data_IF_849186711092
#
_entry.id   IF_849186711092
#
_cell.length_a   1.000
_cell.length_b   1.000
_cell.length_c   1.000
_cell.angle_alpha   90.00
_cell.angle_beta   90.00
_cell.angle_gamma   90.00
#
_symmetry.space_group_name_H-M   'P 1'
#
loop_
_entity.id
_entity.type
_entity.pdbx_description
1 polymer ?
#
# COMPACT_ATOMS: atom_id res chain seq x y z
N UNK A 1 10.01 58.50 -7.87
CA UNK A 1 10.30 56.45 -8.06
C UNK A 1 10.13 55.55 -7.38
N UNK A 2 9.58 55.00 -7.93
CA UNK A 2 8.79 53.40 -7.08
C UNK A 2 10.50 53.03 -6.67
N UNK A 3 9.73 52.66 -5.19
CA UNK A 3 11.13 51.82 -4.39
C UNK A 3 11.48 50.83 -5.11
N UNK A 4 12.41 50.17 -5.48
CA UNK A 4 12.91 49.19 -5.74
C UNK A 4 12.17 48.33 -4.68
N UNK A 5 11.57 47.11 -5.47
CA UNK A 5 11.04 46.06 -4.71
C UNK A 5 12.12 44.54 -4.11
N UNK A 6 12.34 44.98 -2.62
CA UNK A 6 13.02 44.03 -1.91
C UNK A 6 12.33 43.03 -2.05
N UNK A 7 13.01 42.07 -2.82
CA UNK A 7 12.91 40.69 -2.76
C UNK A 7 13.88 39.54 -2.12
N UNK A 8 13.24 38.71 -1.38
CA UNK A 8 13.81 37.81 -0.98
C UNK A 8 15.01 37.33 -2.23
N UNK A 9 16.33 36.30 -2.05
CA UNK A 9 16.97 35.89 -3.44
C UNK A 9 16.87 34.17 -3.34
N UNK A 10 15.59 33.76 -2.56
CA UNK A 10 15.09 32.40 -2.04
C UNK A 10 13.67 32.06 -2.51
N UNK A 11 13.19 31.20 -2.81
CA UNK A 11 11.88 31.62 -2.98
C UNK A 11 10.78 30.94 -2.13
N UNK A 12 10.20 31.94 -1.38
CA UNK A 12 9.59 31.41 -0.01
C UNK A 12 8.52 31.42 -0.34
N UNK A 13 7.80 30.46 -1.52
CA UNK A 13 6.41 30.20 -1.66
C UNK A 13 5.74 28.93 -1.31
N UNK A 14 6.90 27.89 -1.29
CA UNK A 14 6.71 26.43 -0.11
C UNK A 14 6.00 26.52 0.95
N UNK A 15 6.71 27.76 1.74
CA UNK A 15 6.59 28.26 3.14
C UNK A 15 5.27 27.78 3.83
N UNK A 16 4.36 28.94 3.15
CA UNK A 16 3.37 28.06 4.21
C UNK A 16 2.70 26.62 4.17
N UNK A 17 2.60 26.17 2.84
CA UNK A 17 2.26 24.75 3.02
C UNK A 17 3.27 24.21 3.96
N UNK A 18 4.82 24.35 3.87
CA UNK A 18 5.72 23.82 4.81
C UNK A 18 4.93 23.72 6.58
N UNK A 19 5.00 24.87 6.94
CA UNK A 19 4.68 25.61 8.08
C UNK A 19 3.20 24.90 8.28
N UNK A 20 2.04 24.76 7.54
CA UNK A 20 0.72 24.03 7.54
C UNK A 20 0.59 22.48 8.65
N UNK A 21 2.16 21.96 7.96
CA UNK A 21 2.00 20.31 8.34
C UNK A 21 2.97 20.42 9.90
N UNK A 22 3.16 21.49 10.29
CA UNK A 22 3.96 21.58 11.70
C UNK A 22 2.98 21.30 12.45
N UNK A 23 2.74 19.93 13.72
CA UNK A 23 2.33 20.34 14.56
C UNK A 23 1.75 21.32 15.53
N UNK A 24 2.32 22.43 15.37
CA UNK A 24 2.48 23.94 16.02
C UNK A 24 1.67 24.77 14.66
N UNK A 25 1.17 25.64 15.41
CA UNK A 25 0.02 26.89 14.61
C UNK A 25 1.29 28.11 14.16
N UNK A 26 1.30 28.87 13.19
CA UNK A 26 2.37 30.09 12.32
C UNK A 26 1.65 30.62 13.87
N UNK A 27 1.03 30.86 14.93
CA UNK A 27 1.34 31.53 15.74
C UNK A 27 1.90 31.34 16.92
N UNK A 28 2.26 30.06 16.96
CA UNK A 28 2.99 29.18 17.91
C UNK A 28 4.37 29.01 17.13
N UNK A 29 4.34 29.06 16.27
CA UNK A 29 5.96 29.18 15.48
C UNK A 29 6.24 30.39 15.65
N UNK A 30 5.81 31.71 15.17
CA UNK A 30 6.62 32.64 15.68
C UNK A 30 6.84 33.14 16.74
N UNK A 31 6.04 32.86 17.98
CA UNK A 31 6.52 32.87 19.21
C UNK A 31 7.61 32.09 19.59
N UNK A 32 7.46 30.68 19.47
CA UNK A 32 8.66 29.66 19.64
C UNK A 32 9.56 30.42 18.66
N UNK A 33 10.36 30.74 17.72
CA UNK A 33 11.13 31.63 17.27
C UNK A 33 11.83 33.11 17.94
N UNK A 34 10.18 33.57 18.33
CA UNK A 34 11.00 35.09 18.96
C UNK A 34 10.81 36.21 17.45
N UNK A 35 9.53 36.11 17.06
CA UNK A 35 9.28 36.50 15.76
C UNK A 35 7.94 37.18 16.21
N UNK A 36 7.58 38.35 15.82
CA UNK A 36 5.85 38.66 15.56
C UNK A 36 5.20 38.29 14.44
N UNK A 37 4.25 37.74 15.38
CA UNK A 37 3.26 37.44 14.51
C UNK A 37 2.73 37.85 12.75
N UNK A 38 2.83 38.76 12.82
CA UNK A 38 2.58 39.78 11.68
C UNK A 38 3.43 40.15 10.68
N UNK A 39 4.88 40.02 11.13
CA UNK A 39 6.00 39.53 10.50
C UNK A 39 6.08 38.23 9.73
N UNK A 40 5.99 36.91 10.62
CA UNK A 40 5.56 35.85 10.32
C UNK A 40 4.62 35.95 8.58
N UNK A 41 3.60 36.16 8.78
CA UNK A 41 2.62 36.48 8.04
C UNK A 41 3.10 36.96 6.58
N UNK A 42 3.78 37.88 6.77
CA UNK A 42 4.00 39.32 6.23
C UNK A 42 5.18 38.39 5.63
N UNK A 43 5.95 37.95 6.04
CA UNK A 43 7.06 36.90 5.16
C UNK A 43 6.21 35.66 4.39
N UNK A 44 5.23 35.37 5.05
CA UNK A 44 4.71 33.76 4.47
C UNK A 44 3.69 34.42 2.99
N UNK A 45 3.45 35.77 2.35
CA UNK A 45 2.80 36.50 1.57
C UNK A 45 4.23 37.00 0.56
N UNK A 46 5.43 36.87 0.98
CA UNK A 46 6.51 37.31 -0.12
C UNK A 46 6.95 38.94 0.36
N UNK A 47 6.01 39.21 1.51
CA UNK A 47 6.88 40.85 1.59
C UNK A 47 7.69 40.57 2.49
N UNK A 48 9.00 41.56 2.51
CA UNK A 48 9.86 41.94 3.20
C UNK A 48 9.98 42.22 4.34
N UNK A 49 9.58 41.51 5.22
CA UNK A 49 9.12 42.18 6.71
C UNK A 49 10.03 41.79 7.72
N UNK A 50 11.52 40.83 7.10
CA UNK A 50 12.63 40.79 8.17
C UNK A 50 13.87 40.86 7.43
N UNK A 51 14.95 40.98 8.29
CA UNK A 51 16.67 41.08 7.70
C UNK A 51 16.88 39.43 6.74
N UNK A 52 17.84 39.37 5.80
CA UNK A 52 18.18 38.52 5.24
C UNK A 52 18.51 37.22 6.34
N UNK A 53 19.28 38.06 7.40
CA UNK A 53 20.23 36.79 8.13
C UNK A 53 18.85 36.47 9.38
N UNK A 54 17.86 36.89 9.73
CA UNK A 54 16.81 36.30 10.28
C UNK A 54 16.13 35.37 9.64
N UNK A 55 15.79 35.64 8.46
CA UNK A 55 14.90 34.60 7.32
C UNK A 55 15.56 33.44 7.69
N UNK A 56 17.60 33.49 7.38
CA UNK A 56 17.94 32.20 7.28
C UNK A 56 18.03 31.36 8.72
N UNK A 57 18.16 32.50 9.45
CA UNK A 57 17.79 31.83 10.52
C UNK A 57 16.65 31.35 11.13
N UNK A 58 15.50 31.65 10.63
CA UNK A 58 14.15 31.14 11.04
C UNK A 58 14.48 29.85 9.45
N UNK A 59 14.54 29.41 8.34
CA UNK A 59 15.46 28.38 7.75
C UNK A 59 15.47 27.28 8.52
N UNK A 60 17.03 27.65 8.85
CA UNK A 60 17.89 26.46 9.57
C UNK A 60 16.94 26.59 10.80
N UNK A 61 16.79 27.43 11.50
CA UNK A 61 15.82 26.95 12.84
C UNK A 61 14.66 25.53 12.39
N UNK A 62 14.42 25.83 11.59
CA UNK A 62 12.98 25.06 10.69
C UNK A 62 13.49 23.77 10.14
N UNK A 63 15.11 23.45 9.79
CA UNK A 63 14.97 22.50 9.47
C UNK A 63 14.97 22.16 7.73
N UNK A 64 15.51 23.68 7.21
CA UNK A 64 15.27 24.19 5.57
C UNK A 64 17.06 24.57 5.35
N UNK A 65 17.57 24.00 4.57
CA UNK A 65 18.79 24.20 3.77
C UNK A 65 18.31 25.47 2.27
N UNK A 66 18.82 26.30 2.10
CA UNK A 66 18.34 26.88 0.74
C UNK A 66 19.68 26.67 -0.29
N UNK A 67 19.68 25.84 -0.88
CA UNK A 67 20.19 25.09 -2.35
C UNK A 67 19.92 25.80 -3.29
N UNK A 68 20.81 26.33 -4.67
CA UNK A 68 20.27 26.65 -5.45
C UNK A 68 18.90 27.98 -6.08
N UNK A 69 19.16 28.60 -4.57
CA UNK A 69 18.12 29.41 -4.51
C UNK A 69 16.81 28.73 -4.17
N UNK A 70 16.60 27.29 -4.00
CA UNK A 70 15.45 26.68 -3.83
C UNK A 70 15.51 26.49 -2.26
N UNK A 71 14.24 25.78 -1.75
CA UNK A 71 14.10 25.16 -0.31
C UNK A 71 14.61 23.85 -0.47
N UNK A 72 14.93 22.98 0.25
CA UNK A 72 15.17 21.54 0.99
C UNK A 72 15.12 21.45 2.21
N UNK A 73 14.45 20.38 2.17
CA UNK A 73 14.98 19.40 3.97
C UNK A 73 16.00 19.53 4.42
N UNK A 74 16.84 19.69 4.95
CA UNK A 74 18.05 19.53 6.13
C UNK A 74 18.05 18.03 6.23
N UNK A 75 19.27 17.39 6.55
CA UNK A 75 19.45 15.71 6.44
C UNK A 75 18.61 15.38 8.31
N UNK A 76 17.89 15.56 8.64
CA UNK A 76 17.15 15.45 9.63
C UNK A 76 15.65 15.05 10.09
N UNK A 77 15.14 14.56 11.28
CA UNK A 77 14.02 14.04 11.51
C UNK A 77 12.99 15.10 11.59
N UNK A 78 12.10 15.72 10.33
CA UNK A 78 10.79 16.08 10.34
C UNK A 78 9.89 15.85 10.93
N UNK A 79 9.18 16.58 11.54
CA UNK A 79 7.68 16.24 12.56
C UNK A 79 6.52 16.63 12.01
N UNK A 80 5.58 16.23 11.16
CA UNK A 80 4.61 16.42 10.59
C UNK A 80 3.19 15.75 10.94
N UNK A 81 1.96 16.71 10.42
CA UNK A 81 0.98 16.00 10.84
C UNK A 81 -0.40 16.58 9.63
N UNK A 82 -1.17 15.35 9.91
CA UNK A 82 -2.36 15.44 8.94
C UNK A 82 -3.46 15.62 9.73
N UNK A 83 -4.23 16.34 9.89
CA UNK A 83 -5.83 16.43 10.95
C UNK A 83 -6.20 17.04 9.86
N UNK A 84 -6.41 17.48 8.79
CA UNK A 84 -7.76 18.15 7.92
C UNK A 84 -6.99 18.33 6.42
N UNK A 85 -8.38 18.21 5.41
CA UNK A 85 -7.87 18.20 3.84
C UNK A 85 -6.95 19.62 3.49
N UNK A 86 -6.94 20.98 4.70
CA UNK A 86 -5.76 21.79 4.01
C UNK A 86 -4.37 21.54 4.34
N UNK A 87 -3.98 20.46 5.01
CA UNK A 87 -2.34 19.75 5.24
C UNK A 87 -2.83 18.94 4.33
N UNK A 88 -3.39 18.04 3.93
CA UNK A 88 -3.25 17.53 3.05
C UNK A 88 -2.58 17.83 1.29
N UNK A 89 -3.61 18.94 1.61
CA UNK A 89 -3.40 20.14 0.26
C UNK A 89 -1.86 20.88 0.75
N UNK A 90 -1.56 21.05 1.50
CA UNK A 90 -0.28 21.61 2.16
C UNK A 90 1.19 20.83 1.11
N UNK A 91 0.64 19.38 1.90
CA UNK A 91 1.29 18.16 1.71
C UNK A 91 1.52 17.70 0.01
N UNK A 92 0.97 18.23 -0.24
CA UNK A 92 0.41 17.99 -2.09
C UNK A 92 1.23 19.20 -3.00
N UNK A 93 1.33 20.55 -2.69
CA UNK A 93 2.08 21.88 -2.88
C UNK A 93 3.24 21.84 -2.66
N UNK A 94 3.73 20.69 -1.91
CA UNK A 94 5.63 20.83 -1.38
C UNK A 94 6.01 20.16 -2.55
N UNK A 95 7.08 20.90 -3.40
CA UNK A 95 8.15 20.36 -4.13
C UNK A 95 8.96 19.74 -3.96
N UNK A 96 9.33 18.96 -4.76
CA UNK A 96 10.33 17.90 -4.58
C UNK A 96 11.38 17.50 -3.61
N UNK A 97 11.71 19.23 -4.03
CA UNK A 97 13.14 19.08 -2.87
C UNK A 97 12.49 19.11 -1.28
N UNK A 98 11.18 19.18 -0.93
CA UNK A 98 10.64 18.86 0.10
C UNK A 98 9.33 18.17 0.83
N UNK A 99 9.51 17.01 -0.51
CA UNK A 99 8.72 15.73 -0.24
C UNK A 99 9.47 14.87 0.41
N UNK A 100 8.94 13.97 0.96
CA UNK A 100 8.92 12.64 1.63
C UNK A 100 9.73 12.17 1.25
N UNK A 101 10.40 10.67 1.40
CA UNK A 101 10.58 9.64 0.50
C UNK A 101 9.92 8.76 0.36
N UNK A 102 9.74 7.43 -0.50
CA UNK A 102 8.97 7.09 -1.19
C UNK A 102 8.87 5.60 -0.12
N UNK A 103 9.87 5.11 1.00
CA UNK A 103 10.01 3.76 1.79
C UNK A 103 9.29 4.40 3.01
N UNK A 104 7.90 3.62 3.55
CA UNK A 104 7.78 4.33 4.74
C UNK A 104 7.67 3.19 5.93
N UNK A 105 7.52 3.14 7.21
CA UNK A 105 7.28 2.60 8.07
C UNK A 105 6.42 2.72 8.99
N UNK A 106 5.61 1.52 9.29
CA UNK A 106 4.13 1.88 10.26
C UNK A 106 5.37 2.34 11.79
N UNK A 107 4.97 3.25 12.61
CA UNK A 107 5.40 3.71 14.16
C UNK A 107 4.26 3.26 14.78
N UNK A 108 3.96 2.36 16.03
CA UNK A 108 2.76 2.91 16.57
C UNK A 108 3.46 2.85 18.30
N UNK A 109 3.01 3.32 19.05
CA UNK A 109 3.03 3.45 20.17
C UNK A 109 3.16 2.18 21.28
N UNK A 110 4.35 2.00 22.53
CA UNK A 110 4.68 0.92 22.48
C UNK A 110 3.36 0.00 23.10
N UNK A 111 2.45 0.86 24.54
CA UNK A 111 1.99 0.19 25.01
C UNK A 111 0.54 -0.10 24.73
N UNK A 112 -0.18 0.61 23.98
CA UNK A 112 -1.16 0.64 22.75
C UNK A 112 -1.12 1.11 21.76
N UNK A 113 -1.39 0.11 20.81
CA UNK A 113 -2.04 0.74 19.43
C UNK A 113 -3.22 1.66 19.14
N UNK A 114 -3.04 2.61 19.56
CA UNK A 114 -4.19 4.02 19.32
C UNK A 114 -4.45 4.05 18.05
N UNK A 115 -5.98 4.19 18.09
CA UNK A 115 -6.86 4.18 16.46
C UNK A 115 -7.05 5.64 16.45
N UNK A 116 -6.77 6.85 17.44
CA UNK A 116 -6.86 8.11 16.72
C UNK A 116 -5.79 8.78 15.94
N UNK A 117 -4.82 8.50 15.80
CA UNK A 117 -3.84 8.62 14.82
C UNK A 117 -2.55 7.26 14.01
N UNK A 118 -2.47 7.24 12.58
CA UNK A 118 -1.62 7.05 12.22
C UNK A 118 -0.37 7.06 12.32
N UNK A 119 1.20 7.06 12.45
CA UNK A 119 2.37 7.40 12.26
C UNK A 119 3.08 6.68 11.45
N UNK A 120 3.59 7.33 10.42
CA UNK A 120 4.26 6.59 9.20
C UNK A 120 5.76 7.41 9.14
N UNK A 121 6.66 7.43 8.89
CA UNK A 121 7.87 7.22 9.09
C UNK A 121 8.91 6.70 7.67
N UNK A 122 9.40 8.09 7.06
CA UNK A 122 9.79 7.47 5.77
C UNK A 122 11.49 7.76 6.20
N UNK A 123 11.83 6.33 5.71
CA UNK A 123 13.33 5.38 5.63
C UNK A 123 13.81 5.66 4.62
N UNK A 124 13.91 6.77 3.93
CA UNK A 124 14.66 6.91 2.35
C UNK A 124 16.74 7.03 2.75
N UNK A 125 17.36 5.60 2.12
CA UNK A 125 18.26 5.85 2.27
C UNK A 125 18.86 6.80 0.76
N UNK A 126 19.82 7.29 0.84
CA UNK A 126 20.04 7.77 -0.28
C UNK A 126 20.86 7.24 -1.21
N UNK A 127 21.14 6.38 -2.54
CA UNK A 127 21.61 5.98 -3.33
C UNK A 127 23.07 7.30 -3.18
N UNK A 128 24.65 6.49 -2.91
CA UNK A 128 25.75 7.02 -2.56
C UNK A 128 26.06 7.63 -0.95
N UNK A 129 25.21 7.19 0.21
CA UNK A 129 25.25 6.57 1.62
C UNK A 129 24.96 8.47 2.02
N UNK A 130 24.53 9.63 0.71
CA UNK A 130 23.88 10.77 1.95
C UNK A 130 22.55 10.26 2.66
N UNK A 131 23.03 10.74 3.72
CA UNK A 131 21.35 10.88 4.71
C UNK A 131 20.52 12.02 3.68
N UNK A 132 19.08 11.45 3.64
CA UNK A 132 17.94 12.26 3.14
C UNK A 132 17.67 12.94 4.37
N UNK A 133 16.70 13.36 4.34
CA UNK A 133 16.28 14.02 5.25
C UNK A 133 14.86 13.36 5.71
N UNK A 134 14.32 12.83 6.90
CA UNK A 134 13.16 11.85 7.27
C UNK A 134 11.98 12.67 7.96
N UNK A 135 10.85 12.17 7.72
CA UNK A 135 9.84 12.95 8.26
C UNK A 135 9.21 11.45 9.03
N UNK A 136 8.50 12.11 10.35
CA UNK A 136 7.56 11.82 11.05
C UNK A 136 6.14 12.22 10.38
N UNK A 137 5.14 11.54 9.99
CA UNK A 137 3.91 11.80 10.12
C UNK A 137 2.82 11.47 10.72
N UNK A 138 2.00 12.04 11.18
CA UNK A 138 1.12 11.56 11.57
C UNK A 138 -0.10 12.06 11.02
N UNK A 139 -0.67 11.38 10.97
CA UNK A 139 -2.58 11.20 10.00
C UNK A 139 -3.30 10.55 11.19
N UNK A 140 -4.60 11.51 11.27
CA UNK A 140 -5.84 11.20 11.41
C UNK A 140 -6.09 10.27 10.66
N UNK A 141 -6.88 9.15 11.04
CA UNK A 141 -7.29 7.72 10.08
C UNK A 141 -8.25 8.40 9.37
N UNK A 142 -9.15 9.12 9.20
CA UNK A 142 -10.20 9.63 8.25
C UNK A 142 -9.76 10.43 6.84
N UNK A 143 -8.19 10.99 7.18
CA UNK A 143 -7.43 11.66 5.99
C UNK A 143 -6.27 10.32 5.32
N UNK A 144 -5.92 9.54 6.14
CA UNK A 144 -5.65 8.34 6.25
C UNK A 144 -5.50 7.72 4.17
N UNK A 145 -6.65 6.83 4.01
CA UNK A 145 -7.33 6.76 2.64
C UNK A 145 -6.98 7.38 1.63
N UNK A 146 -7.47 8.98 2.06
CA UNK A 146 -6.83 9.85 0.82
C UNK A 146 -5.65 10.08 0.54
N UNK A 147 -4.83 9.86 1.80
CA UNK A 147 -3.66 10.51 1.50
C UNK A 147 -2.90 8.92 0.48
N UNK A 148 -3.09 7.88 1.01
CA UNK A 148 -3.07 6.65 0.60
C UNK A 148 -3.41 6.78 -0.90
N UNK A 149 -4.36 7.45 -1.52
CA UNK A 149 -5.15 7.93 -3.20
C UNK A 149 -3.65 8.56 -3.72
N UNK A 150 -3.32 9.44 -3.01
CA UNK A 150 -1.94 10.55 -3.55
C UNK A 150 -1.06 9.90 -3.45
N UNK A 151 -0.41 8.83 -2.70
CA UNK A 151 0.51 8.10 -2.48
C UNK A 151 0.88 6.81 -2.24
N UNK A 152 0.20 5.80 -2.96
CA UNK A 152 0.27 4.38 -2.85
C UNK A 152 1.13 3.73 -1.79
N UNK A 153 2.50 3.96 -2.18
CA UNK A 153 3.41 3.25 -0.92
C UNK A 153 2.86 3.41 -0.21
N UNK A 154 2.38 4.81 0.76
CA UNK A 154 1.90 4.41 2.34
C UNK A 154 0.75 3.30 2.29
N UNK A 155 0.15 2.60 1.62
CA UNK A 155 -0.30 1.28 1.83
C UNK A 155 0.16 0.12 1.92
N UNK A 156 1.69 -0.10 1.71
CA UNK A 156 2.21 -0.68 1.90
C UNK A 156 3.23 -0.90 2.76
N UNK A 157 3.31 -0.64 4.08
CA UNK A 157 4.42 0.14 4.63
C UNK A 157 5.99 -0.93 5.10
N UNK A 158 6.70 -0.72 4.83
CA UNK A 158 7.46 -1.91 5.02
C UNK A 158 8.02 -2.82 5.99
N UNK A 159 8.11 -2.18 6.70
CA UNK A 159 7.90 -2.49 8.37
C UNK A 159 7.40 -1.80 9.63
N UNK A 160 7.07 -2.72 10.61
CA UNK A 160 6.42 -2.05 12.17
C UNK A 160 7.94 -1.98 12.60
N UNK A 161 7.65 -0.51 13.19
CA UNK A 161 8.17 0.06 14.89
C UNK A 161 7.64 0.42 15.99
N UNK A 162 7.96 0.44 17.04
CA UNK A 162 7.43 1.13 18.20
C UNK A 162 8.32 2.28 18.40
N UNK A 163 7.61 3.99 18.97
CA UNK A 163 8.00 4.29 20.01
C UNK A 163 8.63 3.97 21.38
N UNK A 164 10.09 4.33 21.67
CA UNK A 164 10.95 3.88 22.81
C UNK A 164 10.10 4.29 23.34
N UNK A 165 10.08 3.65 25.06
CA UNK A 165 9.46 3.48 26.35
C UNK A 165 9.67 4.64 26.57
N UNK A 166 8.32 5.64 27.19
CA UNK A 166 8.07 6.69 27.68
C UNK A 166 8.21 7.83 26.52
N UNK A 167 8.11 7.51 25.06
CA UNK A 167 7.90 8.51 23.74
C UNK A 167 6.62 8.18 23.57
N UNK A 168 6.06 9.87 23.02
CA UNK A 168 4.93 9.31 22.09
C UNK A 168 5.20 10.77 20.83
N UNK A 169 4.28 10.83 20.07
CA UNK A 169 4.20 11.78 18.69
C UNK A 169 3.59 13.02 19.70
N UNK A 170 2.96 13.48 20.68
CA UNK A 170 3.00 14.20 21.52
C UNK A 170 3.93 14.77 22.19
N UNK A 171 4.84 13.90 22.83
CA UNK A 171 5.89 14.86 23.66
C UNK A 171 6.60 15.05 23.32
N UNK A 172 7.29 14.48 21.50
CA UNK A 172 8.40 14.83 20.36
C UNK A 172 7.70 15.66 19.89
N UNK A 173 6.53 16.51 19.62
CA UNK A 173 6.06 17.43 19.14
C UNK A 173 5.42 18.64 20.45
N UNK A 174 5.88 18.84 21.69
CA UNK A 174 6.33 19.07 22.70
C UNK A 174 7.30 20.02 22.93
N UNK A 175 8.24 19.03 22.90
CA UNK A 175 9.51 19.63 22.52
C UNK A 175 10.36 20.40 21.62
N UNK A 176 9.61 20.22 20.26
CA UNK A 176 10.18 20.99 19.01
C UNK A 176 9.68 22.97 19.58
N UNK A 177 10.61 23.36 18.94
CA UNK A 177 11.14 25.32 18.44
C UNK A 177 11.18 25.50 19.80
N UNK A 178 11.54 24.48 20.72
CA UNK A 178 12.68 25.50 22.38
C UNK A 178 14.09 25.61 21.65
N UNK A 179 14.37 24.79 20.30
CA UNK A 179 15.82 24.77 19.74
C UNK A 179 15.93 24.95 18.22
N UNK A 180 15.12 24.15 17.94
CA UNK A 180 14.67 23.62 16.58
C UNK A 180 13.07 22.86 16.12
N UNK A 181 12.57 22.98 15.47
CA UNK A 181 11.55 22.68 14.66
C UNK A 181 11.53 21.31 14.25
N UNK A 182 12.68 20.74 14.34
CA UNK A 182 13.07 19.60 14.16
C UNK A 182 14.06 18.33 14.73
N UNK A 183 14.12 16.95 14.82
CA UNK A 183 15.44 16.65 15.78
C UNK A 183 15.76 16.00 14.92
N UNK A 184 17.69 16.24 15.44
CA UNK A 184 18.77 15.61 15.21
C UNK A 184 18.40 14.40 14.88
N UNK A 185 19.74 13.95 13.74
CA UNK A 185 19.68 12.32 13.57
C UNK A 185 19.99 11.64 14.74
N UNK A 186 20.81 12.44 15.69
CA UNK A 186 21.45 11.43 16.75
C UNK A 186 20.15 11.66 18.02
N UNK A 187 19.00 12.70 17.88
CA UNK A 187 17.80 12.18 18.76
C UNK A 187 16.91 11.46 18.06
N UNK A 188 16.90 11.13 16.63
CA UNK A 188 15.69 9.98 15.78
C UNK A 188 16.26 8.68 15.80
N UNK A 189 17.74 8.38 16.67
CA UNK A 189 18.06 6.79 16.69
C UNK A 189 17.46 6.18 18.09
N UNK A 190 17.06 6.93 18.67
CA UNK A 190 16.75 6.80 20.30
C UNK A 190 14.92 6.50 20.15
N UNK A 191 14.66 7.26 18.90
CA UNK A 191 13.11 6.94 19.37
C UNK A 191 12.70 5.43 18.70
N UNK A 192 13.16 4.62 17.81
CA UNK A 192 12.65 3.44 17.40
C UNK A 192 13.20 2.42 17.93
N UNK A 193 11.99 1.72 18.29
CA UNK A 193 12.63 -0.07 18.97
C UNK A 193 11.56 -0.81 18.05
N UNK A 194 12.76 -2.10 17.64
CA UNK A 194 11.69 -3.02 16.54
C UNK A 194 10.63 -3.67 17.90
N UNK A 195 9.62 -4.25 17.24
CA UNK A 195 8.76 -4.71 17.95
C UNK A 195 9.82 -5.93 18.64
N UNK A 196 9.13 -6.21 19.99
CA UNK A 196 9.17 -7.57 20.21
C UNK A 196 8.10 -8.80 19.70
N UNK A 197 8.45 -9.84 19.72
CA UNK A 197 7.00 -10.56 19.92
C UNK A 197 5.92 -10.22 20.90
N UNK A 198 4.28 -10.05 20.06
CA UNK A 198 3.66 -9.35 21.15
C UNK A 198 3.42 -11.12 22.35
N UNK A 199 3.50 -10.69 23.52
CA UNK A 199 3.22 -11.22 24.58
C UNK A 199 1.82 -11.90 24.43
N UNK A 200 1.71 -13.25 24.69
CA UNK A 200 0.30 -14.14 24.40
C UNK A 200 -0.83 -13.44 24.65
N UNK A 201 -0.73 -12.57 25.95
CA UNK A 201 -1.56 -11.91 26.19
C UNK A 201 -2.74 -10.29 25.63
N UNK A 202 -1.38 -10.13 24.45
CA UNK A 202 -1.53 -9.01 23.66
C UNK A 202 -2.23 -8.88 22.24
N UNK A 203 -1.45 -10.51 22.51
CA UNK A 203 -1.98 -11.00 21.05
C UNK A 203 -2.96 -11.04 20.49
N UNK A 204 -4.39 -10.84 20.68
CA UNK A 204 -5.47 -10.84 20.27
C UNK A 204 -6.03 -8.75 20.15
N UNK A 205 -5.22 -8.39 20.86
CA UNK A 205 -5.52 -6.95 20.66
C UNK A 205 -4.89 -5.87 19.71
N UNK A 206 -3.48 -6.59 19.67
CA UNK A 206 -2.72 -6.35 18.27
C UNK A 206 -3.54 -7.37 16.87
N UNK A 207 -3.95 -8.14 16.85
CA UNK A 207 -4.36 -8.72 15.78
C UNK A 207 -5.92 -7.62 15.71
N UNK A 208 -6.70 -7.79 16.22
CA UNK A 208 -7.68 -6.62 16.12
C UNK A 208 -7.71 -5.48 16.00
N UNK A 209 -6.06 -5.00 15.79
CA UNK A 209 -6.11 -3.28 15.50
C UNK A 209 -5.34 -3.67 13.91
N UNK A 210 -4.90 -4.77 14.09
CA UNK A 210 -3.99 -5.06 12.88
C UNK A 210 -5.34 -5.43 11.71
N UNK A 211 -6.10 -6.00 11.75
CA UNK A 211 -7.48 -6.27 11.04
C UNK A 211 -7.83 -4.68 10.98
N UNK A 212 -8.39 -3.98 11.87
CA UNK A 212 -8.55 -2.67 12.07
C UNK A 212 -8.12 -1.33 10.80
N UNK A 213 -7.14 -1.79 11.19
CA UNK A 213 -5.80 -1.42 9.62
C UNK A 213 -5.83 -1.63 7.96
N UNK A 214 -5.98 -3.29 8.32
CA UNK A 214 -6.36 -3.71 7.10
C UNK A 214 -7.72 -3.33 5.99
N UNK A 215 -8.95 -3.41 7.38
CA UNK A 215 -10.45 -2.99 6.80
C UNK A 215 -10.94 -1.24 6.75
N UNK A 216 -10.37 -1.02 7.44
CA UNK A 216 -10.43 0.91 7.73
C UNK A 216 -9.58 1.70 6.73
N UNK A 217 -8.34 1.28 6.54
CA UNK A 217 -7.63 2.17 6.01
C UNK A 217 -6.94 1.03 4.75
N UNK A 218 -6.92 -0.06 4.70
CA UNK A 218 -6.68 -0.51 3.35
C UNK A 218 -5.30 -0.70 3.45
N UNK A 219 -4.45 -0.71 4.33
CA UNK A 219 -3.31 -0.85 4.86
C UNK A 219 -2.95 -2.81 4.62
N UNK A 220 -1.50 -2.79 3.47
CA UNK A 220 -1.19 -3.66 3.98
C UNK A 220 0.03 -4.50 5.06
N UNK A 221 -0.47 -5.14 5.95
CA UNK A 221 0.39 -5.39 7.26
C UNK A 221 0.78 -6.87 7.16
N UNK A 222 0.81 -7.59 5.89
CA UNK A 222 1.37 -8.72 5.69
C UNK A 222 2.76 -8.63 5.76
N UNK A 223 3.66 -7.68 5.78
CA UNK A 223 4.80 -7.76 5.69
C UNK A 223 4.96 -7.64 7.27
N UNK A 224 5.34 -7.95 7.84
CA UNK A 224 4.89 -7.60 9.48
C UNK A 224 4.69 -8.87 10.53
N UNK A 225 3.70 -9.99 9.72
CA UNK A 225 2.81 -10.93 10.30
C UNK A 225 3.77 -12.03 9.53
N UNK A 226 4.05 -12.31 8.40
CA UNK A 226 5.29 -13.15 8.12
C UNK A 226 6.56 -12.88 8.58
N UNK A 227 7.00 -12.14 9.84
CA UNK A 227 8.12 -11.12 9.53
C UNK A 227 9.49 -12.75 10.45
N UNK A 228 9.12 -14.01 10.05
CA UNK A 228 10.30 -14.82 10.36
C UNK A 228 10.17 -16.00 9.42
N UNK A 229 9.28 -16.41 8.34
CA UNK A 229 9.15 -17.03 7.06
C UNK A 229 10.01 -17.20 5.92
N UNK A 230 10.18 -15.48 5.94
CA UNK A 230 10.74 -15.41 4.69
C UNK A 230 12.56 -15.06 4.66
N UNK A 231 12.79 -14.87 5.82
CA UNK A 231 14.47 -15.01 6.16
C UNK A 231 15.10 -15.87 6.06
N UNK A 232 14.13 -17.31 6.37
CA UNK A 232 14.85 -18.09 6.41
C UNK A 232 15.00 -18.84 4.89
N UNK A 233 14.32 -18.44 3.71
CA UNK A 233 13.85 -18.97 2.17
C UNK A 233 14.73 -18.29 1.62
N UNK A 234 15.32 -17.08 2.03
CA UNK A 234 15.93 -15.85 0.89
C UNK A 234 17.29 -16.27 0.87
N UNK A 235 18.02 -17.16 0.19
CA UNK A 235 19.03 -17.38 -0.12
C UNK A 235 18.93 -18.91 -1.39
N UNK A 236 18.45 -19.76 -1.30
CA UNK A 236 19.01 -20.72 -2.41
C UNK A 236 17.81 -21.59 -3.54
N UNK A 237 16.52 -20.56 -3.15
CA UNK A 237 15.19 -21.45 -4.41
C UNK A 237 14.63 -20.44 -5.44
N UNK A 238 14.94 -19.15 -5.41
CA UNK A 238 13.97 -18.30 -6.39
C UNK A 238 14.74 -18.80 -8.01
N UNK A 239 15.54 -19.46 -7.76
CA UNK A 239 16.15 -20.48 -9.28
C UNK A 239 15.33 -21.78 -9.29
N UNK A 240 14.62 -22.15 -8.52
CA UNK A 240 13.55 -23.72 -8.81
C UNK A 240 12.78 -23.42 -8.60
N UNK A 241 11.75 -21.88 -8.63
CA UNK A 241 10.42 -21.61 -8.70
C UNK A 241 9.54 -21.24 -10.08
N UNK A 242 10.69 -21.63 -11.07
CA UNK A 242 10.50 -21.27 -12.25
C UNK A 242 10.02 -22.05 -13.28
N UNK A 243 10.25 -23.32 -12.88
CA UNK A 243 9.69 -24.61 -13.62
C UNK A 243 8.33 -25.10 -12.91
N UNK A 244 7.44 -25.44 -13.67
CA UNK A 244 6.09 -25.84 -13.81
C UNK A 244 6.11 -27.27 -13.26
N UNK A 245 7.44 -27.70 -13.48
CA UNK A 245 7.53 -29.03 -13.20
C UNK A 245 7.76 -29.60 -11.84
N UNK A 246 8.37 -28.38 -11.10
CA UNK A 246 8.55 -28.93 -9.65
C UNK A 246 7.31 -28.82 -8.88
N UNK A 247 7.03 -29.56 -7.88
CA UNK A 247 6.07 -29.18 -7.45
C UNK A 247 5.91 -28.36 -6.00
N UNK A 248 4.84 -27.21 -5.99
CA UNK A 248 4.94 -26.01 -5.01
C UNK A 248 4.99 -26.76 -3.52
N UNK A 249 6.03 -25.66 -2.62
CA UNK A 249 6.47 -26.01 -1.33
C UNK A 249 5.05 -25.55 -0.64
N UNK A 250 4.98 -26.78 0.51
CA UNK A 250 3.92 -26.54 0.87
C UNK A 250 4.11 -25.49 1.97
N UNK A 251 4.73 -25.24 2.71
CA UNK A 251 5.27 -24.05 3.70
C UNK A 251 5.00 -22.36 3.31
N UNK A 252 5.54 -22.52 2.01
CA UNK A 252 5.73 -21.44 0.71
C UNK A 252 3.84 -21.11 0.59
N UNK A 253 3.56 -22.56 -0.15
CA UNK A 253 1.96 -22.25 -0.66
C UNK A 253 1.05 -21.18 0.63
N UNK A 254 1.27 -21.98 1.92
CA UNK A 254 0.62 -21.76 2.92
C UNK A 254 0.97 -20.60 3.44
N UNK A 255 2.21 -20.11 3.29
CA UNK A 255 2.49 -18.37 3.45
C UNK A 255 2.31 -17.41 2.72
N UNK A 256 2.15 -17.33 1.72
CA UNK A 256 1.80 -16.57 0.49
C UNK A 256 0.14 -16.84 0.22
N UNK A 257 -0.67 -17.89 0.94
CA UNK A 257 -2.34 -17.84 0.75
C UNK A 257 -2.59 -17.18 2.50
N UNK A 258 -1.69 -17.15 3.00
CA UNK A 258 -2.19 -16.21 4.63
C UNK A 258 -1.73 -14.73 4.14
N UNK A 259 -0.54 -14.74 3.52
CA UNK A 259 -0.27 -12.97 3.27
C UNK A 259 -1.62 -12.41 2.37
N UNK A 260 -1.66 -13.22 1.53
CA UNK A 260 -2.72 -12.74 0.62
C UNK A 260 -4.65 -12.75 1.07
N UNK A 261 -4.35 -13.62 2.13
CA UNK A 261 -6.24 -13.74 2.52
C UNK A 261 -6.17 -12.69 3.87
N UNK A 262 -4.97 -12.54 4.15
CA UNK A 262 -4.74 -10.83 5.60
C UNK A 262 -5.23 -10.17 4.61
N UNK A 263 -4.41 -9.44 3.55
CA UNK A 263 -4.99 -8.41 2.90
C UNK A 263 -6.57 -8.16 2.58
N UNK A 264 -7.27 -9.69 2.34
CA UNK A 264 -8.70 -9.03 1.94
C UNK A 264 -9.53 -8.67 3.05
N UNK A 265 -8.96 -9.02 4.31
CA UNK A 265 -9.60 -8.96 5.74
C UNK A 265 -11.03 -8.90 5.97
N UNK A 266 -12.29 -9.83 5.54
CA UNK A 266 -13.57 -10.06 5.57
C UNK A 266 -13.50 -11.30 6.11
N UNK A 267 -13.58 -11.85 7.11
CA UNK A 267 -13.51 -13.39 7.42
C UNK A 267 -14.33 -14.41 6.40
N UNK A 268 -13.20 -14.74 5.74
CA UNK A 268 -14.04 -15.95 5.28
C UNK A 268 -15.12 -17.07 5.97
N UNK A 269 -15.64 -16.82 6.94
CA UNK A 269 -16.71 -17.04 7.27
C UNK A 269 -17.97 -16.27 7.00
N UNK A 270 -18.17 -14.91 5.97
CA UNK A 270 -18.98 -14.61 5.85
C UNK A 270 -19.75 -14.98 4.37
N UNK A 271 -21.28 -15.87 4.64
CA UNK A 271 -21.62 -16.74 4.19
C UNK A 271 -21.86 -16.38 2.80
N UNK A 272 -21.90 -15.43 2.10
CA UNK A 272 -21.93 -15.04 0.55
C UNK A 272 -21.44 -14.65 -0.04
N UNK A 273 -19.39 -14.47 0.82
CA UNK A 273 -18.52 -14.52 -0.38
C UNK A 273 -17.69 -15.40 -0.52
N UNK A 274 -16.63 -15.38 -1.57
CA UNK A 274 -15.53 -16.41 -1.16
C UNK A 274 -14.45 -15.18 -1.77
N UNK A 275 -13.09 -16.06 -1.46
CA UNK A 275 -11.70 -15.37 -1.83
C UNK A 275 -11.17 -16.16 -2.75
N UNK A 276 -10.65 -15.88 -3.98
CA UNK A 276 -10.30 -17.06 -5.36
C UNK A 276 -8.93 -16.03 -5.78
N UNK A 277 -7.93 -17.31 -5.30
CA UNK A 277 -6.46 -16.74 -5.93
C UNK A 277 -6.49 -16.61 -7.36
N UNK A 278 -5.56 -15.68 -7.63
CA UNK A 278 -5.14 -14.77 -9.18
C UNK A 278 -4.03 -15.02 -9.44
N UNK A 279 -3.80 -15.97 -10.75
CA UNK A 279 -2.11 -16.11 -11.69
C UNK A 279 -2.25 -15.80 -12.65
N UNK A 280 -1.14 -15.80 -13.24
CA UNK A 280 -0.93 -15.21 -14.86
C UNK A 280 -0.59 -16.03 -15.27
N UNK A 281 -1.61 -16.28 -16.55
CA UNK A 281 -1.46 -17.27 -17.82
C UNK A 281 0.11 -17.75 -18.07
N UNK A 282 0.55 -16.20 -18.02
CA UNK A 282 1.93 -16.48 -18.76
C UNK A 282 2.98 -16.34 -17.61
N UNK A 283 2.82 -16.29 -16.64
CA UNK A 283 4.20 -16.45 -15.73
C UNK A 283 4.23 -17.80 -15.13
N UNK A 284 5.42 -18.37 -15.30
CA UNK A 284 5.52 -19.79 -14.73
C UNK A 284 5.56 -20.48 -13.17
N UNK A 285 5.34 -18.85 -12.48
CA UNK A 285 5.04 -18.88 -11.13
C UNK A 285 4.08 -19.96 -10.81
N UNK A 286 4.73 -20.49 -9.43
CA UNK A 286 3.64 -21.62 -8.73
C UNK A 286 2.75 -21.24 -7.96
N UNK A 287 3.25 -19.94 -7.30
CA UNK A 287 2.05 -19.39 -6.35
C UNK A 287 1.77 -17.94 -6.94
N UNK A 288 0.38 -18.11 -6.34
CA UNK A 288 -0.92 -17.09 -6.63
C UNK A 288 -0.08 -14.95 -6.85
N UNK A 289 -0.63 -14.76 -7.54
CA UNK A 289 0.10 -13.40 -7.53
C UNK A 289 -1.09 -11.94 -6.99
N UNK A 290 -1.81 -12.67 -6.48
CA UNK A 290 -3.12 -11.46 -5.61
C UNK A 290 -4.33 -12.22 -5.37
N UNK A 291 -5.48 -11.92 -4.56
CA UNK A 291 -6.29 -12.78 -4.23
C UNK A 291 -7.86 -11.79 -4.55
N UNK A 292 -8.44 -12.14 -5.20
CA UNK A 292 -10.01 -11.05 -5.27
C UNK A 292 -10.58 -12.24 -5.06
N UNK A 293 -11.78 -11.03 -3.83
CA UNK A 293 -13.29 -11.39 -3.53
C UNK A 293 -14.22 -11.67 -4.57
N UNK A 294 -14.88 -12.36 -4.29
CA UNK A 294 -16.18 -12.50 -4.98
C UNK A 294 -17.49 -13.03 -4.44
N UNK A 295 -18.59 -12.32 -5.01
CA UNK A 295 -19.58 -12.34 -3.67
C UNK A 295 -20.46 -13.52 -4.44
N UNK A 296 -21.64 -13.92 -3.93
CA UNK A 296 -22.95 -14.76 -4.45
C UNK A 296 -23.29 -13.86 -5.83
N UNK A 297 -23.64 -12.85 -5.70
CA UNK A 297 -24.35 -12.11 -6.83
C UNK A 297 -23.42 -12.49 -8.36
N UNK A 298 -22.58 -12.49 -8.11
CA UNK A 298 -21.31 -12.79 -9.25
C UNK A 298 -21.30 -14.06 -9.52
N UNK A 299 -21.11 -15.02 -8.51
CA UNK A 299 -20.76 -16.41 -8.83
C UNK A 299 -22.24 -17.45 -9.28
N UNK A 300 -23.20 -16.77 -7.72
CA UNK A 300 -24.44 -17.98 -7.91
C UNK A 300 -24.25 -18.72 -6.77
N UNK A 301 -25.46 -19.54 -6.61
CA UNK A 301 -24.85 -20.42 -5.17
C UNK A 301 -24.13 -21.58 -5.15
N UNK A 302 -23.97 -21.96 -6.69
CA UNK A 302 -23.23 -23.36 -7.24
C UNK A 302 -21.74 -22.70 -7.12
N UNK A 303 -21.67 -21.74 -8.13
CA UNK A 303 -19.83 -20.90 -7.77
C UNK A 303 -19.41 -20.72 -6.67
N UNK A 304 -20.88 -20.19 -5.69
CA UNK A 304 -20.04 -19.99 -4.38
C UNK A 304 -19.89 -21.02 -3.15
N UNK A 305 -20.26 -22.01 -3.63
CA UNK A 305 -19.99 -23.37 -3.21
C UNK A 305 -18.37 -23.99 -3.77
N UNK A 306 -18.10 -23.73 -5.00
CA UNK A 306 -17.14 -24.16 -5.61
C UNK A 306 -15.99 -23.09 -5.10
N UNK A 307 -16.02 -21.86 -4.76
CA UNK A 307 -15.20 -21.04 -3.94
C UNK A 307 -14.80 -21.23 -2.52
N UNK A 308 -16.28 -21.33 -1.69
CA UNK A 308 -16.29 -22.08 -0.56
C UNK A 308 -15.25 -23.61 0.00
N UNK A 309 -15.65 -24.32 -1.10
CA UNK A 309 -14.83 -25.35 -1.46
C UNK A 309 -13.09 -25.23 -1.78
N UNK A 310 -13.10 -24.04 -1.88
CA UNK A 310 -11.34 -23.63 -2.60
C UNK A 310 -11.24 -23.89 -4.07
N UNK A 311 -11.83 -24.03 -4.81
CA UNK A 311 -11.69 -24.96 -6.22
C UNK A 311 -12.18 -23.98 -7.49
N UNK A 312 -12.04 -22.56 -7.29
CA UNK A 312 -12.04 -21.89 -8.33
C UNK A 312 -10.71 -21.23 -8.12
N UNK A 313 -10.05 -20.69 -9.24
CA UNK A 313 -8.83 -19.99 -9.52
C UNK A 313 -9.22 -18.28 -10.55
N UNK A 314 -8.86 -17.71 -10.36
CA UNK A 314 -8.86 -16.17 -11.15
C UNK A 314 -7.91 -16.15 -12.08
N UNK A 315 -7.81 -16.69 -13.37
CA UNK A 315 -6.44 -16.22 -14.48
C UNK A 315 -6.64 -14.88 -14.92
N UNK A 316 -5.46 -14.29 -15.43
CA UNK A 316 -4.97 -13.10 -16.04
C UNK A 316 -4.38 -13.19 -17.06
N UNK A 317 -4.72 -12.84 -18.04
CA UNK A 317 -3.39 -12.79 -19.18
C UNK A 317 -2.84 -11.58 -19.39
N UNK A 318 -1.78 -10.94 -19.08
CA UNK A 318 -1.22 -9.93 -19.05
C UNK A 318 -0.87 -9.30 -20.41
N UNK A 319 -0.95 -10.23 -21.72
CA UNK A 319 -1.25 -9.25 -22.82
C UNK A 319 -2.08 -8.99 -23.14
N UNK A 320 -3.56 -9.32 -23.23
CA UNK A 320 -4.50 -8.32 -23.44
C UNK A 320 -5.37 -8.02 -22.35
N UNK A 321 -5.23 -8.40 -20.65
CA UNK A 321 -5.97 -7.88 -20.06
C UNK A 321 -7.23 -8.36 -19.18
N UNK A 322 -7.25 -9.86 -20.28
CA UNK A 322 -8.59 -10.69 -20.18
C UNK A 322 -8.34 -11.21 -18.59
N UNK A 323 -9.49 -11.90 -18.27
CA UNK A 323 -9.41 -12.45 -17.37
C UNK A 323 -10.96 -13.64 -17.17
N UNK A 324 -10.30 -14.81 -16.40
CA UNK A 324 -10.77 -15.83 -16.43
C UNK A 324 -11.39 -16.69 -15.35
N UNK A 325 -12.17 -16.82 -14.42
CA UNK A 325 -12.34 -17.94 -13.73
C UNK A 325 -12.74 -19.40 -14.13
N UNK A 326 -11.82 -19.90 -13.16
CA UNK A 326 -11.71 -21.42 -13.43
C UNK A 326 -12.20 -22.31 -12.72
N UNK A 327 -12.82 -23.38 -12.70
CA UNK A 327 -12.98 -24.18 -11.97
C UNK A 327 -11.81 -25.19 -12.24
N UNK A 328 -11.41 -25.94 -11.26
CA UNK A 328 -10.96 -26.73 -10.72
C UNK A 328 -11.36 -27.88 -9.76
N UNK A 329 -10.47 -29.43 -10.38
CA UNK A 329 -11.18 -30.48 -9.66
C UNK A 329 -10.21 -30.84 -8.60
N UNK A 330 -9.08 -30.12 -7.97
CA UNK A 330 -8.47 -30.37 -6.73
C UNK A 330 -8.41 -28.84 -6.26
N UNK A 331 -7.60 -28.96 -5.01
CA UNK A 331 -7.89 -27.80 -4.37
C UNK A 331 -6.81 -27.15 -3.68
N UNK A 332 -5.78 -27.04 -5.28
CA UNK A 332 -4.36 -26.83 -5.05
C UNK A 332 -4.39 -25.24 -4.93
N UNK A 333 -3.88 -24.24 -3.68
CA UNK A 333 -3.58 -23.31 -3.50
C UNK A 333 -2.49 -22.98 -4.46
N UNK A 334 -1.67 -23.38 -4.31
CA UNK A 334 -0.29 -22.96 -5.16
C UNK A 334 -0.18 -24.29 -6.20
N UNK A 335 0.85 -24.34 -7.22
CA UNK A 335 1.14 -25.10 -7.85
C UNK A 335 0.10 -25.36 -9.11
N UNK A 336 0.86 -26.17 -10.29
CA UNK A 336 -0.27 -26.57 -11.32
C UNK A 336 -1.68 -27.24 -10.77
N UNK A 337 -2.69 -27.03 -11.19
CA UNK A 337 -3.90 -27.68 -11.19
C UNK A 337 -4.07 -29.46 -11.54
N UNK A 338 -4.65 -30.30 -11.34
CA UNK A 338 -4.44 -31.87 -11.13
C UNK A 338 -5.57 -31.86 -12.70
N UNK A 339 -4.66 -32.82 -13.90
CA UNK A 339 -5.26 -32.56 -15.00
C UNK A 339 -6.47 -34.14 -14.96
N UNK A 340 -7.61 -33.69 -15.58
CA UNK A 340 -8.78 -34.35 -15.76
C UNK A 340 -9.11 -34.39 -17.18
N UNK A 341 -10.21 -35.11 -17.53
CA UNK A 341 -10.70 -35.17 -18.47
C UNK A 341 -11.69 -34.23 -18.97
N UNK A 342 -12.09 -33.88 -19.90
CA UNK A 342 -13.08 -32.76 -20.76
C UNK A 342 -14.28 -33.50 -21.06
N UNK A 343 -15.78 -33.41 -20.64
CA UNK A 343 -16.86 -33.83 -20.18
C UNK A 343 -17.41 -33.93 -22.19
N UNK A 344 -16.85 -32.67 -22.64
CA UNK A 344 -18.15 -32.42 -23.82
C UNK A 344 -16.70 -31.83 -24.36
N UNK A 345 -16.82 -31.45 -25.95
CA UNK A 345 -16.24 -31.29 -27.27
C UNK A 345 -16.55 -29.30 -27.31
N UNK A 346 -15.83 -28.81 -27.28
CA UNK A 346 -16.04 -26.94 -27.65
C UNK A 346 -16.01 -26.04 -26.48
N UNK A 347 -15.85 -26.89 -25.15
CA UNK A 347 -16.23 -25.70 -23.61
C UNK A 347 -14.87 -25.11 -23.92
N UNK A 348 -14.98 -24.28 -23.09
CA UNK A 348 -13.54 -23.56 -22.34
C UNK A 348 -13.24 -24.07 -21.46
N UNK A 349 -11.87 -24.23 -21.61
CA UNK A 349 -10.96 -24.76 -20.97
C UNK A 349 -9.68 -24.37 -20.23
N UNK A 350 -9.38 -24.59 -19.40
CA UNK A 350 -7.81 -23.93 -19.11
C UNK A 350 -7.03 -25.35 -19.72
N UNK A 351 -5.88 -25.44 -19.80
CA UNK A 351 -5.26 -26.66 -20.79
C UNK A 351 -3.63 -26.47 -20.57
N UNK A 352 -2.78 -26.98 -20.01
CA UNK A 352 -1.15 -26.79 -20.25
C UNK A 352 -0.96 -27.64 -22.05
N UNK A 353 -0.71 -26.55 -23.27
CA UNK A 353 0.10 -27.33 -24.28
C UNK A 353 1.14 -26.61 -24.47
N UNK A 354 1.87 -27.38 -24.65
CA UNK A 354 3.98 -26.92 -24.97
C UNK A 354 4.34 -26.32 -23.96
N UNK A 355 4.23 -26.51 -22.53
CA UNK A 355 4.87 -26.26 -21.51
C UNK A 355 3.91 -24.82 -21.28
N UNK A 356 3.02 -24.05 -22.11
CA UNK A 356 2.27 -22.71 -21.71
C UNK A 356 1.00 -23.25 -21.29
N UNK A 357 0.67 -22.51 -20.47
CA UNK A 357 -0.80 -22.24 -19.37
C UNK A 357 -1.89 -21.65 -20.66
N UNK A 358 -2.89 -22.24 -21.31
CA UNK A 358 -3.94 -21.59 -22.23
C UNK A 358 -5.14 -21.53 -22.31
N UNK A 359 -5.87 -20.42 -22.42
CA UNK A 359 -7.39 -20.78 -22.14
C UNK A 359 -7.59 -21.00 -23.57
N UNK A 360 -8.37 -22.03 -23.78
CA UNK A 360 -9.21 -22.31 -25.18
C UNK A 360 -10.63 -23.28 -25.01
N UNK A 361 -10.69 -23.88 -26.41
CA UNK A 361 -11.67 -24.81 -26.57
C UNK A 361 -11.39 -26.50 -27.12
N UNK A 362 -11.95 -27.04 -25.76
CA UNK A 362 -11.79 -29.02 -26.59
C UNK A 362 -12.09 -28.65 -27.88
N UNK A 363 -11.03 -29.65 -28.43
CA UNK A 363 -11.18 -29.97 -29.82
C UNK A 363 -12.13 -31.57 -29.83
N UNK A 364 -11.95 -32.13 -28.58
CA UNK A 364 -12.18 -33.75 -28.68
C UNK A 364 -12.58 -33.57 -27.23
N UNK A 365 -14.17 -34.33 -26.87
CA UNK A 365 -14.32 -34.89 -25.93
C UNK A 365 -13.31 -35.93 -25.54
N UNK A 366 -13.14 -35.76 -24.00
CA UNK A 366 -11.90 -36.29 -23.21
C UNK A 366 -10.67 -36.17 -23.26
N UNK A 367 -10.43 -34.60 -23.76
CA UNK A 367 -9.16 -34.04 -24.12
C UNK A 367 -8.80 -33.76 -22.50
N UNK A 368 -7.44 -34.01 -21.87
CA UNK A 368 -6.70 -33.30 -20.84
C UNK A 368 -7.02 -32.12 -20.89
N UNK A 369 -7.75 -31.54 -19.42
CA UNK A 369 -7.92 -29.74 -19.33
C UNK A 369 -7.18 -29.97 -17.53
N UNK A 370 -6.73 -28.79 -17.18
CA UNK A 370 -6.84 -28.24 -16.21
C UNK A 370 -7.70 -27.58 -15.43
N UNK A 371 -8.48 -27.26 -15.80
CA UNK A 371 -10.10 -26.78 -15.11
C UNK A 371 -10.83 -26.30 -16.29
N UNK A 372 -12.11 -26.23 -15.82
CA UNK A 372 -13.58 -25.52 -16.79
C UNK A 372 -13.66 -23.74 -16.39
N UNK A 373 -13.62 -23.84 -18.13
CA UNK A 373 -13.82 -22.02 -17.96
C UNK A 373 -15.69 -21.51 -17.01
N UNK A 374 -15.72 -21.12 -16.10
CA UNK A 374 -16.86 -20.57 -15.60
C UNK A 374 -17.62 -18.99 -16.18
N UNK A 375 -16.72 -18.18 -16.13
CA UNK A 375 -16.74 -16.90 -16.31
C UNK A 375 -15.29 -16.23 -17.34
N UNK A 376 -16.11 -15.34 -17.85
CA UNK A 376 -15.02 -14.31 -18.49
C UNK A 376 -15.53 -12.63 -18.59
N UNK A 377 -14.21 -11.96 -17.95
CA UNK A 377 -14.40 -10.54 -18.12
C UNK A 377 -13.06 -10.29 -19.15
N UNK A 378 -13.67 -9.61 -20.37
CA UNK A 378 -12.86 -8.95 -21.57
C UNK A 378 -12.37 -7.74 -21.35
N UNK A 379 -11.35 -7.04 -21.26
CA UNK A 379 -10.60 -5.86 -21.86
C UNK A 379 -11.55 -5.02 -22.31
N UNK A 380 -12.17 -4.18 -22.28
CA UNK A 380 -12.90 -3.20 -23.62
C UNK A 380 -11.65 -1.90 -23.41
N UNK A 381 -10.65 -2.60 -25.00
CA UNK A 381 -10.20 -1.45 -25.64
C UNK A 381 -11.37 -0.12 -26.04
N UNK A 382 -10.96 0.76 -25.44
CA UNK A 382 -11.98 1.89 -25.80
C UNK A 382 -11.73 2.38 -26.51
N UNK A 383 -11.79 2.46 -28.40
CA UNK A 383 -12.23 3.06 -29.26
C UNK A 383 -13.58 2.91 -29.21
N UNK A 384 -14.25 3.95 -28.90
CA UNK A 384 -15.76 4.65 -29.49
C UNK A 384 -16.49 4.65 -28.73
N UNK A 385 -16.94 5.95 -28.46
CA UNK A 385 -17.86 7.34 -27.45
C UNK A 385 -19.42 5.96 -27.31
N UNK A 386 -20.07 6.13 -25.85
CA UNK A 386 -21.13 5.77 -26.04
C UNK A 386 -21.76 4.66 -25.97
N UNK A 387 -21.54 3.80 -24.67
CA UNK A 387 -22.79 3.40 -23.81
C UNK A 387 -21.90 2.42 -22.78
N UNK A 388 -22.37 2.66 -21.26
CA UNK A 388 -21.73 1.51 -20.66
C UNK A 388 -22.84 0.70 -20.21
N UNK A 389 -22.35 -1.04 -20.88
CA UNK A 389 -23.24 -2.05 -20.92
C UNK A 389 -21.45 -3.33 -21.13
N UNK A 390 -20.94 -3.37 -19.52
CA UNK A 390 -20.61 -4.71 -18.91
C UNK A 390 -21.05 -5.53 -20.23
N UNK A 391 -20.41 -6.37 -20.71
CA UNK A 391 -20.82 -7.18 -21.82
C UNK A 391 -20.01 -8.43 -20.82
N UNK A 392 -21.44 -9.05 -19.90
CA UNK A 392 -21.05 -10.85 -19.38
C UNK A 392 -21.81 -11.77 -20.14
N UNK A 393 -20.97 -12.22 -20.63
CA UNK A 393 -21.08 -13.79 -21.05
C UNK A 393 -21.00 -14.73 -20.87
N UNK A 394 -22.25 -15.75 -20.16
CA UNK A 394 -22.32 -16.63 -19.67
C UNK A 394 -22.65 -17.67 -20.89
N UNK A 395 -21.79 -18.96 -21.10
CA UNK A 395 -22.11 -19.84 -22.11
C UNK A 395 -23.14 -20.53 -21.66
N UNK A 396 -24.20 -20.77 -22.55
CA UNK A 396 -25.28 -21.49 -22.51
C UNK A 396 -25.21 -23.09 -22.19
N UNK A 397 -25.99 -23.52 -21.06
CA UNK A 397 -25.94 -24.35 -21.01
C UNK A 397 -27.13 -25.03 -21.59
N UNK A 398 -26.99 -25.52 -22.27
CA UNK A 398 -27.62 -27.11 -23.61
C UNK A 398 -28.86 -27.41 -22.85
N UNK A 399 -30.41 -26.78 -23.02
CA UNK A 399 -31.54 -27.94 -22.68
C UNK A 399 -31.47 -29.27 -23.24
N UNK A 400 -31.44 -30.20 -22.83
CA UNK A 400 -31.84 -31.50 -23.58
C UNK A 400 -33.10 -31.21 -24.11
N UNK A 401 -33.60 -31.76 -25.43
CA UNK A 401 -34.68 -32.11 -25.71
C UNK A 401 -35.84 -33.18 -24.88
N UNK A 402 -36.82 -33.28 -24.79
CA UNK A 402 -37.78 -34.18 -24.60
C UNK A 402 -37.94 -34.74 -25.70
N UNK A 403 -37.58 -35.89 -25.63
CA UNK A 403 -39.23 -37.13 -26.54
C UNK A 403 -39.65 -37.47 -25.84
N UNK A 404 -40.47 -37.06 -26.47
CA UNK A 404 -42.46 -37.88 -27.07
C UNK A 404 -41.70 -39.40 -27.60
#
# INVERSE_FOLDING_TARGET
>A
MPRPTLVYPVNLDPLPSFYALSPWSLAEIARRFGLGRSNLMGLLRGEHTVSHDKLMALLSWSGLEVKDRQLRLAPVLQVWRIASIKHLEALQALPDGLQPGTDWVLVSEADVPRREWIHVWSVEKGKDGENKAQVLLSVRPDFYPLLCQHWPHLGGPSALRYFAPGKSYADLASTLGKTHLYLTAEASTSLWVTPQEPQPGDRADFQAWAQWLRQSLHMDTSPWLLGEAQENSSTEDETAALNWQTPAHHKTCELVQTALTHRLDVGSTHAAICDVPVFSLTDKRQYPSGMVRLDQSFLGDQGLQWGKAQKLRWYIDPATGDKWLVKMKSHPHCGLPEAFTADTAGQWVLMLREELLQIGRTETKGEEILGEVLASVRSVTSQGHMALKTAITTPSVGKSPKTD
#
